data_IF_858842198101
#
_entry.id   IF_858842198101
#
_cell.length_a   1.000
_cell.length_b   1.000
_cell.length_c   1.000
_cell.angle_alpha   90.00
_cell.angle_beta   90.00
_cell.angle_gamma   90.00
#
_symmetry.space_group_name_H-M   'P 1'
#
loop_
_entity.id
_entity.type
_entity.pdbx_description
1 polymer ?
#
# COMPACT_ATOMS: atom_id res chain seq x y z
N UNK A 1 5.82 20.06 4.39
CA UNK A 1 5.30 19.82 3.38
C UNK A 1 4.74 18.55 3.81
N UNK A 2 2.86 18.71 3.19
CA UNK A 2 1.99 17.48 4.29
C UNK A 2 1.61 16.35 3.03
N UNK A 3 1.39 15.23 3.53
CA UNK A 3 0.38 14.36 3.11
C UNK A 3 -0.84 14.91 2.57
N UNK A 4 -1.03 14.06 1.27
CA UNK A 4 -2.60 14.30 0.98
C UNK A 4 -3.74 13.73 1.42
N UNK A 5 -4.91 14.16 1.97
CA UNK A 5 -5.41 12.73 2.37
C UNK A 5 -7.08 12.30 1.39
N UNK A 6 -7.55 11.54 1.22
CA UNK A 6 -8.54 11.22 0.58
C UNK A 6 -7.89 11.13 -1.15
N UNK A 7 -6.34 10.58 -1.16
CA UNK A 7 -5.90 10.32 -2.30
C UNK A 7 -5.39 9.05 -2.37
N UNK A 8 -5.52 8.56 -3.64
CA UNK A 8 -4.72 6.91 -3.24
C UNK A 8 -3.04 7.75 -4.14
N UNK A 9 -2.17 6.10 -3.42
CA UNK A 9 -0.92 6.31 -3.21
C UNK A 9 -0.84 5.01 -4.09
N UNK A 10 -0.31 4.44 -5.17
CA UNK A 10 -0.02 3.35 -5.65
C UNK A 10 1.32 3.38 -6.08
N UNK A 11 1.55 1.76 -5.93
CA UNK A 11 2.91 1.39 -6.27
C UNK A 11 3.09 0.01 -7.07
N UNK A 12 3.48 0.04 -8.11
CA UNK A 12 3.85 -1.09 -9.26
C UNK A 12 4.78 -2.56 -8.15
N UNK A 13 4.51 -3.27 -8.37
CA UNK A 13 5.16 -4.43 -7.74
C UNK A 13 5.79 -5.22 -9.09
N UNK A 14 6.79 -5.59 -9.55
CA UNK A 14 7.08 -6.61 -10.53
C UNK A 14 7.73 -7.95 -9.40
N UNK A 15 6.36 -9.07 -9.61
CA UNK A 15 6.49 -10.37 -9.12
C UNK A 15 7.13 -11.30 -9.59
N UNK A 16 7.78 -12.48 -8.83
CA UNK A 16 8.55 -13.75 -9.73
C UNK A 16 8.01 -14.21 -10.76
N UNK A 17 8.65 -14.12 -11.82
CA UNK A 17 7.71 -15.31 -12.95
C UNK A 17 7.72 -16.53 -12.90
N UNK A 18 6.84 -16.93 -13.45
CA UNK A 18 6.72 -18.60 -13.59
C UNK A 18 7.25 -18.92 -14.96
N UNK A 19 7.52 -20.78 -15.19
CA UNK A 19 7.74 -20.98 -16.33
C UNK A 19 6.09 -21.67 -16.31
N UNK A 20 5.54 -21.10 -17.75
CA UNK A 20 4.34 -21.97 -18.38
C UNK A 20 4.34 -21.82 -19.76
N UNK A 21 4.41 -23.53 -20.15
CA UNK A 21 4.25 -24.11 -21.65
C UNK A 21 5.54 -23.61 -22.30
N UNK A 22 6.88 -23.57 -21.97
CA UNK A 22 7.98 -23.03 -22.47
C UNK A 22 8.06 -21.46 -22.73
N UNK A 23 7.25 -20.59 -22.08
CA UNK A 23 7.78 -19.14 -22.05
C UNK A 23 7.59 -18.80 -20.29
N UNK A 24 8.76 -17.67 -19.93
CA UNK A 24 8.68 -16.98 -18.67
C UNK A 24 7.78 -15.98 -18.96
N UNK A 25 6.36 -15.94 -17.92
CA UNK A 25 5.55 -15.10 -17.85
C UNK A 25 5.88 -14.35 -16.30
N UNK A 26 6.04 -12.95 -16.35
CA UNK A 26 6.25 -11.90 -15.27
C UNK A 26 4.73 -11.79 -14.78
N UNK A 27 4.39 -11.91 -13.32
CA UNK A 27 3.14 -11.00 -12.60
C UNK A 27 3.52 -9.66 -12.11
N UNK A 28 2.55 -8.74 -12.34
CA UNK A 28 2.66 -7.39 -11.49
C UNK A 28 1.43 -7.65 -10.67
N UNK A 29 1.63 -6.57 -9.38
CA UNK A 29 1.03 -6.50 -8.65
C UNK A 29 0.72 -4.96 -8.29
N UNK A 30 -0.13 -4.95 -8.05
CA UNK A 30 -0.41 -2.98 -7.45
C UNK A 30 -0.81 -2.77 -6.01
N UNK A 31 0.05 -2.22 -5.73
CA UNK A 31 0.07 -2.10 -3.84
C UNK A 31 -0.64 -0.53 -3.95
N UNK A 32 -1.79 -0.16 -2.83
CA UNK A 32 -2.55 1.00 -3.16
C UNK A 32 -2.77 1.15 -1.73
N UNK A 33 -2.53 2.86 -1.07
CA UNK A 33 -2.32 2.80 0.32
C UNK A 33 -3.58 4.08 0.17
N UNK A 34 -4.26 4.72 0.93
CA UNK A 34 -5.22 5.94 0.83
C UNK A 34 -5.31 6.50 2.49
N UNK A 35 -5.15 7.67 2.68
CA UNK A 35 -4.89 8.01 4.41
C UNK A 35 -5.63 8.73 4.30
N UNK A 36 -6.52 8.86 5.69
CA UNK A 36 -7.67 9.57 6.10
C UNK A 36 -7.30 10.65 7.43
N UNK A 37 -7.70 11.47 7.31
CA UNK A 37 -7.94 12.63 8.55
C UNK A 37 -8.20 12.45 9.85
N UNK A 38 -8.47 10.90 10.29
CA UNK A 38 -8.75 10.83 11.38
C UNK A 38 -7.53 9.89 11.89
N UNK A 39 -7.06 9.36 11.22
CA UNK A 39 -5.70 9.16 11.04
C UNK A 39 -5.42 7.39 10.87
N UNK A 40 -6.23 7.00 9.64
CA UNK A 40 -6.74 5.44 9.71
C UNK A 40 -6.20 5.47 7.88
N UNK A 41 -5.18 4.52 7.84
CA UNK A 41 -5.01 4.38 6.24
C UNK A 41 -5.59 2.93 6.01
N UNK A 42 -5.72 2.59 4.71
CA UNK A 42 -6.08 1.80 4.04
C UNK A 42 -5.12 1.11 2.95
N UNK A 43 -4.83 -0.01 3.20
CA UNK A 43 -4.41 -0.63 2.23
C UNK A 43 -4.90 -1.68 1.31
N UNK A 44 -4.91 -2.08 0.14
CA UNK A 44 -4.99 -2.90 -0.73
C UNK A 44 -4.47 -3.32 -1.89
N UNK A 45 -4.15 -4.73 -2.24
CA UNK A 45 -2.91 -5.11 -3.51
C UNK A 45 -4.22 -5.79 -4.07
N UNK A 46 -3.85 -5.26 -5.74
CA UNK A 46 -4.81 -6.30 -6.83
C UNK A 46 -3.85 -6.19 -7.73
N UNK A 47 -3.78 -7.58 -8.75
CA UNK A 47 -3.63 -8.22 -10.39
C UNK A 47 -3.94 -7.91 -11.17
N UNK A 48 -5.09 -6.32 -10.98
CA UNK A 48 -6.06 -6.17 -12.07
C UNK A 48 -5.48 -4.82 -12.54
N UNK A 49 -5.22 -4.21 -13.95
CA UNK A 49 -5.39 -2.85 -14.31
C UNK A 49 -6.70 -2.59 -14.48
N UNK A 50 -7.76 -2.68 -13.56
CA UNK A 50 -9.08 -1.92 -13.56
C UNK A 50 -9.05 -1.24 -11.94
N UNK A 51 -8.62 -0.06 -12.54
CA UNK A 51 -8.95 1.44 -11.08
C UNK A 51 -10.22 1.64 -11.10
N UNK A 52 -11.15 1.63 -11.61
CA UNK A 52 -12.41 2.02 -11.38
C UNK A 52 -13.30 1.31 -10.20
N UNK A 53 -12.66 0.07 -9.60
CA UNK A 53 -13.30 -0.76 -8.77
C UNK A 53 -12.67 -0.45 -7.49
N UNK A 54 -11.63 0.11 -7.37
CA UNK A 54 -10.08 0.45 -6.84
C UNK A 54 -10.99 1.43 -5.41
N UNK A 55 -11.32 2.58 -5.82
CA UNK A 55 -11.88 3.65 -5.00
C UNK A 55 -12.45 3.02 -3.86
N UNK A 56 -13.92 2.62 -4.24
CA UNK A 56 -15.12 2.02 -3.56
C UNK A 56 -14.81 0.74 -2.49
N UNK A 57 -13.23 0.79 -2.62
CA UNK A 57 -12.88 -0.48 -1.64
C UNK A 57 -12.33 0.67 -0.79
N UNK A 58 -11.88 1.77 -0.91
CA UNK A 58 -11.16 2.41 -0.20
C UNK A 58 -12.15 3.21 0.78
N UNK A 59 -13.34 2.89 1.30
CA UNK A 59 -14.11 3.19 2.05
C UNK A 59 -14.06 2.51 3.62
N UNK A 60 -13.72 3.93 4.32
CA UNK A 60 -13.69 3.54 6.37
C UNK A 60 -14.79 2.80 6.55
N UNK A 61 -16.06 3.07 6.07
CA UNK A 61 -17.40 2.32 6.86
C UNK A 61 -17.61 0.83 6.00
N UNK A 62 -16.80 0.65 4.95
CA UNK A 62 -17.07 -0.66 4.51
C UNK A 62 -16.64 -1.79 5.15
N UNK A 63 -16.32 -2.64 5.70
CA UNK A 63 -16.43 -4.06 6.56
C UNK A 63 -15.99 -5.23 5.52
N UNK A 64 -16.00 -4.94 3.86
CA UNK A 64 -15.78 -6.35 3.37
C UNK A 64 -14.43 -6.27 3.05
N UNK A 65 -13.82 -7.69 3.52
CA UNK A 65 -12.55 -8.09 3.29
C UNK A 65 -11.85 -7.79 2.35
N UNK A 66 -11.59 -7.05 1.38
CA UNK A 66 -11.00 -7.31 0.21
C UNK A 66 -9.44 -5.74 0.55
N UNK A 67 -9.62 -5.44 1.48
CA UNK A 67 -8.57 -4.27 1.97
C UNK A 67 -8.07 -4.90 3.40
N UNK A 68 -7.35 -3.89 4.04
CA UNK A 68 -6.76 -3.96 5.31
C UNK A 68 -7.00 -2.73 5.92
N UNK A 69 -7.49 -2.42 7.25
CA UNK A 69 -7.18 -1.12 7.75
C UNK A 69 -6.10 -1.04 8.99
N UNK A 70 -5.29 0.02 8.75
CA UNK A 70 -4.31 0.77 9.82
C UNK A 70 -4.39 1.92 10.20
N UNK A 71 -3.60 2.11 11.29
CA UNK A 71 -3.50 3.74 11.72
C UNK A 71 -1.97 4.28 10.94
N UNK A 72 -1.92 5.26 11.64
CA UNK A 72 -0.73 6.24 10.78
C UNK A 72 -0.62 7.51 11.67
N UNK A 73 0.94 8.00 11.75
CA UNK A 73 2.00 8.70 12.35
C UNK A 73 2.96 9.76 12.03
N UNK A 74 2.05 10.61 11.85
CA UNK A 74 3.25 11.91 11.03
C UNK A 74 4.04 12.14 12.21
N UNK A 75 5.33 12.76 12.07
CA UNK A 75 6.28 13.29 12.48
C UNK A 75 7.09 14.08 11.85
N UNK A 76 6.90 15.54 11.54
CA UNK A 76 7.26 16.12 10.11
C UNK A 76 7.28 15.80 8.86
N UNK A 77 8.36 15.27 8.30
CA UNK A 77 8.34 14.21 7.25
C UNK A 77 8.20 13.14 7.01
N UNK A 78 8.60 12.55 8.01
CA UNK A 78 8.42 11.14 8.96
C UNK A 78 7.38 10.52 8.65
N UNK A 79 6.76 9.49 8.74
CA UNK A 79 6.12 8.78 8.32
C UNK A 79 5.77 7.52 8.97
N UNK A 80 5.53 6.96 10.35
CA UNK A 80 5.16 5.42 10.52
C UNK A 80 3.40 4.80 9.98
N UNK A 81 3.54 3.58 9.77
CA UNK A 81 2.46 2.85 9.34
C UNK A 81 1.98 1.86 10.24
N UNK A 82 0.80 1.43 10.12
CA UNK A 82 0.61 0.18 10.87
C UNK A 82 -0.49 -0.15 10.46
N UNK A 83 -0.25 -1.76 9.60
CA UNK A 83 -1.61 -1.67 9.42
C UNK A 83 -1.64 -3.50 9.42
N UNK A 84 -2.73 -3.33 10.04
CA UNK A 84 -3.53 -5.11 10.64
C UNK A 84 -3.87 -6.24 9.31
N UNK A 85 -2.72 -7.21 9.33
CA UNK A 85 -3.60 -8.38 8.34
C UNK A 85 -3.82 -9.37 8.57
N UNK A 86 -4.84 -10.21 8.42
CA UNK A 86 -5.21 -11.53 8.89
C UNK A 86 -4.13 -12.45 9.30
N UNK A 87 -2.55 -12.41 9.15
CA UNK A 87 -1.70 -12.75 10.01
C UNK A 87 -0.20 -11.89 10.13
N UNK A 88 -0.77 -11.59 11.26
CA UNK A 88 0.20 -10.33 12.27
C UNK A 88 -0.14 -8.71 11.84
N UNK A 89 1.28 -7.93 11.73
CA UNK A 89 0.83 -6.59 11.16
C UNK A 89 1.74 -6.37 10.20
N UNK A 90 1.67 -5.43 9.04
CA UNK A 90 2.53 -4.64 8.59
C UNK A 90 2.87 -3.53 8.84
N UNK A 91 4.59 -2.98 9.62
CA UNK A 91 5.24 -1.75 9.53
C UNK A 91 5.56 -1.29 7.98
N UNK A 92 5.31 -0.19 8.16
CA UNK A 92 6.16 0.95 7.14
C UNK A 92 6.83 2.06 7.87
N UNK A 93 7.76 2.25 7.32
CA UNK A 93 8.57 3.16 7.54
C UNK A 93 9.56 4.31 6.81
N UNK A 94 8.99 5.59 6.71
CA UNK A 94 9.42 6.33 5.53
C UNK A 94 9.40 7.81 5.98
N UNK A 95 9.33 8.51 4.74
CA UNK A 95 9.35 9.68 4.28
C UNK A 95 8.04 9.70 3.39
N UNK A 96 7.14 11.67 3.64
CA UNK A 96 7.17 12.06 2.39
C UNK A 96 7.85 13.23 1.61
N UNK A 97 7.39 12.69 0.58
CA UNK A 97 8.02 13.91 -0.27
C UNK A 97 7.13 14.37 -1.27
N UNK A 98 6.99 15.65 -1.42
CA UNK A 98 5.92 15.69 -2.61
C UNK A 98 4.56 14.99 -2.71
N UNK A 99 4.58 14.35 -4.49
CA UNK A 99 4.03 13.38 -4.60
C UNK A 99 4.30 11.98 -4.63
N UNK A 100 5.32 11.63 -3.58
CA UNK A 100 5.89 10.54 -3.06
C UNK A 100 5.77 10.07 -1.64
N UNK A 101 5.23 9.05 -1.69
CA UNK A 101 5.72 7.74 -0.36
C UNK A 101 6.82 7.17 -0.19
N UNK A 102 8.21 7.26 0.34
CA UNK A 102 8.68 6.43 0.09
C UNK A 102 8.93 5.71 1.35
N UNK A 103 8.78 4.19 1.44
CA UNK A 103 8.52 3.58 2.62
C UNK A 103 9.46 2.24 2.59
N UNK A 104 9.78 1.93 4.05
CA UNK A 104 10.42 0.56 4.12
C UNK A 104 9.60 -0.28 4.94
N UNK A 105 9.52 -1.09 4.10
CA UNK A 105 8.68 -2.14 4.72
C UNK A 105 8.81 -3.29 5.26
N UNK A 106 8.76 -3.74 6.83
CA UNK A 106 8.69 -4.42 7.58
C UNK A 106 8.27 -5.66 8.15
N UNK A 107 7.78 -6.91 7.99
CA UNK A 107 6.88 -7.57 8.10
C UNK A 107 7.70 -8.75 9.05
N UNK A 108 7.42 -8.59 10.41
CA UNK A 108 8.16 -8.88 11.26
C UNK A 108 7.73 -10.61 11.63
N UNK A 109 6.38 -10.88 11.35
CA UNK A 109 6.26 -12.19 11.60
C UNK A 109 6.87 -13.21 10.29
N UNK A 110 7.12 -12.56 8.99
CA UNK A 110 7.67 -13.28 8.19
C UNK A 110 9.43 -12.90 7.47
N UNK A 111 9.80 -12.45 8.51
CA UNK A 111 11.09 -11.74 8.19
C UNK A 111 11.40 -11.12 7.07
N UNK A 112 10.55 -10.64 6.28
CA UNK A 112 10.56 -9.81 5.13
C UNK A 112 11.22 -8.31 5.38
N UNK A 113 11.48 -7.84 4.08
CA UNK A 113 12.30 -6.16 4.29
C UNK A 113 11.79 -5.89 2.82
N UNK A 114 11.67 -4.77 2.02
CA UNK A 114 11.53 -3.80 1.12
C UNK A 114 11.53 -2.56 1.44
N UNK A 115 12.03 -1.75 0.25
CA UNK A 115 11.61 -0.29 0.23
C UNK A 115 10.48 -0.26 -1.00
N UNK A 116 9.17 0.55 -0.54
CA UNK A 116 8.52 0.53 -1.54
C UNK A 116 8.40 2.24 -1.85
N UNK A 117 8.16 2.41 -3.01
CA UNK A 117 7.62 3.74 -3.45
C UNK A 117 6.52 4.10 -4.45
N UNK A 118 5.76 4.67 -3.40
CA UNK A 118 4.52 5.05 -3.88
C UNK A 118 4.03 6.44 -4.44
N UNK A 119 3.39 6.50 -5.52
CA UNK A 119 3.43 7.63 -6.13
C UNK A 119 2.20 7.81 -6.07
N UNK A 120 1.35 9.65 -5.54
CA UNK A 120 -0.01 10.07 -5.49
C UNK A 120 -0.72 10.09 -6.73
N UNK A 121 -1.41 9.65 -6.91
CA UNK A 121 -2.40 9.40 -8.21
C UNK A 121 -3.43 10.59 -8.18
N UNK A 122 -3.30 11.15 -9.26
CA UNK A 122 -4.33 12.75 -9.41
C UNK A 122 -5.56 12.19 -9.26
#
# INVERSE_FOLDING_TARGET
>A
MALQYNKLYQSLKKVSGEWHAGHFEWYFYWDFLKFYENGIVISCNNNKDDLNDINDWFNVENEKAFFNKGTYLIKGNSIEINISVAVGSIKYYGEISNNYLIVSTINESVGYKNIDFFELTV
#
